data_IF_715815300751
#
_entry.id   IF_715815300751
#
_cell.length_a   1.000
_cell.length_b   1.000
_cell.length_c   1.000
_cell.angle_alpha   90.00
_cell.angle_beta   90.00
_cell.angle_gamma   90.00
#
_symmetry.space_group_name_H-M   'P 1'
#
loop_
_entity.id
_entity.type
_entity.pdbx_description
1 polymer ?
#
# COMPACT_ATOMS: atom_id res chain seq x y z
N UNK A 1 -37.48 12.28 13.98
CA UNK A 1 -37.14 11.15 13.40
C UNK A 1 -35.96 11.55 12.09
N UNK A 2 -34.78 11.44 12.47
CA UNK A 2 -34.09 11.59 11.46
C UNK A 2 -33.55 10.48 10.43
N UNK A 3 -33.68 10.53 9.13
CA UNK A 3 -33.47 9.54 8.27
C UNK A 3 -31.69 8.81 8.36
N UNK A 4 -31.28 8.32 9.13
CA UNK A 4 -30.25 7.47 9.10
C UNK A 4 -29.91 6.76 7.35
N UNK A 5 -29.49 7.34 6.36
CA UNK A 5 -29.05 6.98 5.80
C UNK A 5 -28.11 5.97 6.03
N UNK A 6 -28.30 4.69 5.68
CA UNK A 6 -28.01 3.45 6.16
C UNK A 6 -27.00 2.98 4.34
N UNK A 7 -26.09 3.51 4.59
CA UNK A 7 -25.10 3.54 3.43
C UNK A 7 -24.82 2.24 3.13
N UNK A 8 -25.29 1.71 1.31
CA UNK A 8 -25.22 0.49 1.42
C UNK A 8 -23.85 -0.40 1.48
N UNK A 9 -23.72 -1.85 2.03
CA UNK A 9 -22.40 -2.29 2.44
C UNK A 9 -21.72 -2.39 1.18
N UNK A 10 -22.91 -2.12 0.04
CA UNK A 10 -21.55 -2.33 -1.85
C UNK A 10 -21.21 -1.04 -1.83
N UNK A 11 -21.73 -0.52 -1.01
CA UNK A 11 -20.88 1.25 -1.64
C UNK A 11 -19.85 1.56 -0.95
N UNK A 12 -19.92 0.88 0.81
CA UNK A 12 -18.76 1.26 1.23
C UNK A 12 -17.73 0.18 0.75
N UNK A 13 -17.58 -0.92 0.69
CA UNK A 13 -16.84 -2.03 -0.62
C UNK A 13 -16.35 -1.08 -1.41
N UNK A 14 -17.10 -0.61 -2.39
CA UNK A 14 -16.62 0.16 -3.39
C UNK A 14 -15.52 0.92 -2.82
N UNK A 15 -16.28 2.03 -2.46
CA UNK A 15 -14.95 2.54 -2.29
C UNK A 15 -13.74 2.72 -1.47
N UNK A 16 -13.64 1.49 -0.90
CA UNK A 16 -12.76 1.15 0.25
C UNK A 16 -11.93 0.47 -0.60
N UNK A 17 -12.30 -0.43 -1.45
CA UNK A 17 -11.70 -1.25 -2.92
C UNK A 17 -10.95 -0.16 -3.55
N UNK A 18 -11.72 0.86 -4.51
CA UNK A 18 -11.12 1.85 -5.26
C UNK A 18 -10.05 2.72 -3.98
N UNK A 19 -10.56 3.39 -3.51
CA UNK A 19 -9.36 4.26 -2.35
C UNK A 19 -8.31 3.21 -2.53
N UNK A 20 -7.96 2.02 -2.41
CA UNK A 20 -7.22 1.00 -2.18
C UNK A 20 -6.25 1.15 -3.49
N UNK A 21 -6.89 0.71 -5.06
CA UNK A 21 -6.14 0.63 -6.32
C UNK A 21 -5.51 1.57 -6.43
N UNK A 22 -6.69 2.64 -6.43
CA UNK A 22 -6.11 4.19 -6.89
C UNK A 22 -5.09 4.50 -6.19
N UNK A 23 -4.63 4.52 -4.75
CA UNK A 23 -3.28 5.39 -3.99
C UNK A 23 -2.35 4.89 -4.71
N UNK A 24 -1.53 6.20 -5.07
CA UNK A 24 -0.71 6.53 -5.68
C UNK A 24 0.81 6.88 -4.49
N UNK A 25 1.49 6.77 -4.51
CA UNK A 25 2.28 7.87 -4.05
C UNK A 25 3.23 8.98 -5.23
N UNK A 26 3.17 10.15 -4.24
CA UNK A 26 3.85 10.43 -5.45
C UNK A 26 5.44 10.65 -5.11
N UNK A 27 5.82 11.27 -6.20
CA UNK A 27 7.58 11.24 -6.13
C UNK A 27 7.75 12.01 -5.36
N UNK A 28 8.98 12.08 -4.34
CA UNK A 28 9.86 12.33 -3.62
C UNK A 28 8.86 12.88 -2.12
N UNK A 29 7.64 12.16 -2.08
CA UNK A 29 6.69 11.88 -0.53
C UNK A 29 7.73 11.28 0.08
N UNK A 30 6.80 10.46 1.33
CA UNK A 30 7.95 10.04 2.42
C UNK A 30 7.30 8.67 1.92
N UNK A 31 7.85 7.21 1.72
CA UNK A 31 7.73 6.18 1.72
C UNK A 31 6.83 5.70 3.11
N UNK A 32 7.49 6.06 4.35
CA UNK A 32 6.79 5.38 5.59
C UNK A 32 5.43 6.36 5.88
N UNK A 33 5.11 7.21 5.44
CA UNK A 33 3.90 7.74 5.31
C UNK A 33 2.71 7.32 4.25
N UNK A 34 3.49 6.84 3.39
CA UNK A 34 2.41 6.32 1.86
C UNK A 34 2.27 4.91 2.71
N UNK A 35 3.11 4.27 3.26
CA UNK A 35 3.08 2.81 3.31
C UNK A 35 2.39 2.72 4.70
N UNK A 36 2.07 3.48 5.54
CA UNK A 36 0.89 3.74 6.71
C UNK A 36 -0.39 3.81 6.00
N UNK A 37 -0.24 4.74 5.04
CA UNK A 37 -1.71 4.71 4.21
C UNK A 37 -1.85 3.45 3.73
N UNK A 38 -1.28 3.08 3.01
CA UNK A 38 -1.64 1.84 2.42
C UNK A 38 -2.03 0.87 3.52
N UNK A 39 -1.47 0.07 4.74
CA UNK A 39 -1.54 -0.83 5.97
C UNK A 39 -3.15 -0.56 6.26
N UNK A 40 -3.13 1.18 6.37
CA UNK A 40 -5.02 1.42 6.81
C UNK A 40 -5.94 1.64 6.09
N UNK A 41 -5.91 1.12 4.60
CA UNK A 41 -6.62 0.49 3.98
C UNK A 41 -6.67 -0.76 3.21
N UNK A 42 -5.74 -1.49 4.02
CA UNK A 42 -5.94 -3.06 4.09
C UNK A 42 -6.49 -3.21 5.17
N UNK A 43 -6.50 -2.60 6.93
CA UNK A 43 -7.21 -3.14 7.67
C UNK A 43 -8.65 -2.41 7.01
N UNK A 44 -9.05 -1.91 6.92
CA UNK A 44 -10.75 -1.18 5.97
C UNK A 44 -11.29 -2.37 5.63
N UNK A 45 -10.69 -3.00 4.35
CA UNK A 45 -10.52 -3.90 3.61
C UNK A 45 -11.33 -4.99 4.67
N UNK A 46 -10.69 -5.82 5.58
CA UNK A 46 -10.36 -6.49 6.39
C UNK A 46 -11.64 -6.39 7.14
N UNK A 47 -11.73 -5.52 7.54
CA UNK A 47 -12.80 -4.55 8.46
C UNK A 47 -13.95 -4.89 7.62
N UNK A 48 -14.50 -4.54 6.83
CA UNK A 48 -15.67 -4.58 5.86
C UNK A 48 -15.86 -6.46 5.02
N UNK A 49 -15.16 -7.05 5.61
CA UNK A 49 -14.60 -8.69 5.13
C UNK A 49 -14.40 -8.58 3.82
N UNK A 50 -13.48 -7.27 2.62
CA UNK A 50 -13.15 -7.45 1.59
C UNK A 50 -11.80 -8.24 1.49
N UNK A 51 -11.25 -8.54 2.26
CA UNK A 51 -10.08 -9.36 2.38
C UNK A 51 -9.89 -9.82 1.27
N UNK A 52 -8.17 -10.15 0.91
CA UNK A 52 -7.40 -10.39 -0.32
C UNK A 52 -6.37 -11.21 0.11
N UNK A 53 -6.06 -12.02 -0.83
CA UNK A 53 -4.65 -12.56 -0.60
C UNK A 53 -3.69 -11.42 -0.24
N UNK A 54 -2.10 -12.10 0.69
CA UNK A 54 -1.38 -10.96 1.09
C UNK A 54 -0.53 -10.53 0.08
N UNK A 55 -0.73 -10.90 -0.98
CA UNK A 55 0.13 -11.80 -2.07
C UNK A 55 -0.40 -10.45 -3.01
N UNK A 56 -1.84 -10.28 -3.37
CA UNK A 56 -2.30 -9.36 -3.44
C UNK A 56 -2.17 -7.94 -3.16
N UNK A 57 -2.21 -7.64 -1.44
CA UNK A 57 -1.66 -5.99 -1.34
C UNK A 57 -0.02 -5.80 -1.52
N UNK A 58 0.28 -6.64 -1.33
CA UNK A 58 2.15 -6.59 -1.92
C UNK A 58 1.86 -6.02 -3.30
N UNK A 59 1.46 -6.68 -4.07
CA UNK A 59 1.35 -6.34 -5.69
C UNK A 59 0.91 -4.67 -6.09
N UNK A 60 -0.12 -4.16 -5.08
CA UNK A 60 -0.38 -3.34 -5.35
C UNK A 60 -0.24 -2.12 -4.47
N UNK A 61 0.51 -3.04 -3.28
CA UNK A 61 1.67 -1.74 -2.55
C UNK A 61 3.40 -1.70 -4.00
N UNK A 62 2.88 -2.05 -4.19
CA UNK A 62 4.29 -1.98 -5.15
C UNK A 62 4.12 -1.51 -6.52
N UNK A 63 3.18 -2.02 -7.08
CA UNK A 63 2.26 -0.62 -8.33
C UNK A 63 2.06 0.93 -7.35
N UNK A 64 1.76 0.94 -6.49
CA UNK A 64 1.13 2.30 -5.69
C UNK A 64 2.98 3.49 -5.70
N UNK A 65 3.90 2.81 -5.83
CA UNK A 65 5.21 3.52 -5.61
C UNK A 65 5.46 4.06 -7.30
N UNK A 66 6.31 5.11 -6.56
CA UNK A 66 7.01 5.62 -7.63
C UNK A 66 7.82 4.97 -8.92
N UNK A 67 8.38 5.40 -9.82
CA UNK A 67 9.51 4.98 -10.83
C UNK A 67 10.56 5.17 -9.96
N UNK A 68 11.13 5.83 -9.17
CA UNK A 68 12.52 5.63 -8.41
C UNK A 68 12.64 4.38 -7.29
N UNK A 69 11.37 3.68 -7.06
CA UNK A 69 11.60 2.56 -6.56
C UNK A 69 11.56 1.28 -7.22
N UNK A 70 11.41 1.47 -8.62
CA UNK A 70 11.36 0.05 -9.80
C UNK A 70 12.47 -0.82 -9.57
N UNK A 71 14.01 -0.64 -9.00
CA UNK A 71 14.81 -1.42 -8.81
C UNK A 71 14.70 -2.16 -7.55
N UNK A 72 14.41 -1.78 -6.96
CA UNK A 72 13.83 -2.45 -5.40
C UNK A 72 12.89 -3.64 -5.95
N UNK A 73 12.20 -3.46 -6.33
CA UNK A 73 10.92 -4.11 -6.56
C UNK A 73 11.53 -5.43 -7.89
N UNK A 74 12.24 -4.94 -8.59
CA UNK A 74 13.06 -6.08 -9.10
C UNK A 74 13.63 -6.84 -8.35
N UNK A 75 14.62 -6.23 -7.31
CA UNK A 75 15.02 -7.43 -6.30
C UNK A 75 14.48 -7.88 -5.37
N UNK A 76 13.48 -7.45 -4.75
CA UNK A 76 11.94 -8.32 -4.31
C UNK A 76 11.81 -9.67 -4.80
N UNK A 77 11.56 -9.51 -6.11
CA UNK A 77 10.39 -10.41 -7.17
C UNK A 77 12.04 -11.44 -7.65
N UNK A 78 13.02 -11.12 -7.79
CA UNK A 78 14.52 -11.81 -8.08
C UNK A 78 14.84 -12.96 -6.93
N UNK A 79 14.69 -11.95 -5.98
CA UNK A 79 14.77 -12.83 -4.53
C UNK A 79 13.91 -14.07 -3.94
N UNK A 80 13.01 -14.09 -4.06
CA UNK A 80 11.96 -14.53 -3.75
C UNK A 80 11.29 -14.31 -2.15
N UNK A 81 11.36 -12.96 -1.86
CA UNK A 81 11.14 -13.02 -0.76
C UNK A 81 9.83 -13.16 -0.03
N UNK A 82 9.46 -13.83 1.25
CA UNK A 82 7.89 -13.56 1.40
C UNK A 82 7.50 -12.93 2.62
N UNK A 83 7.62 -11.51 2.78
CA UNK A 83 7.29 -10.58 3.39
C UNK A 83 6.05 -10.52 3.98
N UNK A 84 5.91 -10.22 5.13
CA UNK A 84 4.11 -9.54 5.52
C UNK A 84 4.53 -8.20 5.36
N UNK A 85 2.98 -7.61 5.21
CA UNK A 85 3.16 -6.09 5.27
C UNK A 85 4.07 -4.97 6.01
N UNK A 86 4.12 -5.03 6.89
CA UNK A 86 5.18 -4.00 8.11
C UNK A 86 5.96 -4.49 7.46
N UNK A 87 6.60 -5.86 7.79
CA UNK A 87 8.09 -6.13 6.77
C UNK A 87 8.60 -5.54 5.44
N UNK A 88 7.46 -5.51 4.67
CA UNK A 88 8.03 -4.90 3.48
C UNK A 88 7.65 -3.56 3.89
N UNK A 89 7.15 -3.22 4.10
CA UNK A 89 6.94 -1.47 4.01
C UNK A 89 8.33 -1.08 4.92
N UNK A 90 9.00 -1.39 6.10
CA UNK A 90 9.99 -1.57 6.79
C UNK A 90 11.22 -1.45 5.62
N UNK A 91 11.21 -2.23 4.68
CA UNK A 91 11.90 -2.89 3.85
C UNK A 91 12.41 -1.56 2.87
N UNK A 92 11.19 -1.05 1.93
CA UNK A 92 10.46 0.08 1.51
C UNK A 92 11.28 1.16 2.36
N UNK A 93 11.15 1.37 3.45
CA UNK A 93 11.38 2.91 3.95
C UNK A 93 13.33 2.96 4.24
N UNK A 94 13.52 1.67 4.78
CA UNK A 94 15.36 1.64 4.82
C UNK A 94 15.79 1.69 3.42
N UNK A 95 15.48 1.17 2.41
CA UNK A 95 15.88 1.63 0.70
C UNK A 95 15.47 3.52 0.34
N UNK A 96 14.73 3.84 0.16
CA UNK A 96 14.50 5.55 0.21
C UNK A 96 15.52 5.88 1.41
N UNK A 97 15.78 5.90 2.34
CA UNK A 97 16.69 6.34 3.27
C UNK A 97 18.91 5.90 2.69
N UNK A 98 18.61 4.71 1.70
CA UNK A 98 19.72 4.54 0.87
C UNK A 98 20.06 5.65 -0.30
N UNK A 99 19.06 5.53 -1.19
CA UNK A 99 18.86 6.13 -1.68
C UNK A 99 19.36 7.76 -1.63
N UNK A 100 18.92 8.25 -0.76
CA UNK A 100 18.58 10.31 -0.29
C UNK A 100 20.19 10.10 0.44
N UNK A 101 20.71 9.23 0.58
CA UNK A 101 22.49 9.24 0.96
C UNK A 101 23.55 9.12 0.03
N UNK A 102 22.67 8.70 -1.21
CA UNK A 102 23.82 8.31 -2.41
C UNK A 102 23.89 9.18 -3.24
N UNK A 103 22.95 10.24 -3.19
CA UNK A 103 22.76 11.40 -3.53
C UNK A 103 23.37 12.87 -3.34
N UNK A 104 24.87 13.21 -3.70
CA UNK A 104 25.83 14.29 -4.02
C UNK A 104 25.07 15.52 -3.26
#
# INVERSE_FOLDING_TARGET
MSQIYVVPDRHIRYAATEAFFDTKMIEGSSVQGHGVKMLSLVEKLKDIKADHAKETYIDVIFQSLPPSIDSLIGNYNMNGLDNDLHELINMLVQYETTIEKSTP
#
